data_IF_478331675090
#
_entry.id   IF_478331675090
#
_cell.length_a   1.000
_cell.length_b   1.000
_cell.length_c   1.000
_cell.angle_alpha   90.00
_cell.angle_beta   90.00
_cell.angle_gamma   90.00
#
_symmetry.space_group_name_H-M   'P 1'
#
loop_
_entity.id
_entity.type
_entity.pdbx_description
1 polymer ?
#
# COMPACT_ATOMS: atom_id res chain seq x y z
N UNK A 1 2.98 8.41 1.84
CA UNK A 1 2.69 7.61 3.02
C UNK A 1 3.90 6.40 2.76
N UNK A 2 3.78 5.95 1.74
CA UNK A 2 4.80 4.52 1.57
C UNK A 2 6.11 4.73 2.47
N UNK A 3 6.43 6.12 1.78
CA UNK A 3 7.93 7.10 2.09
C UNK A 3 8.49 6.93 3.82
N UNK A 4 6.83 7.46 4.28
CA UNK A 4 6.83 7.30 6.09
C UNK A 4 6.80 6.76 6.68
N UNK A 5 5.90 5.27 6.08
CA UNK A 5 6.20 4.03 6.81
C UNK A 5 7.56 3.56 7.00
N UNK A 6 8.39 4.16 5.89
CA UNK A 6 9.90 3.07 5.50
C UNK A 6 11.15 3.88 6.61
N UNK A 7 10.33 5.36 6.66
CA UNK A 7 11.21 6.43 7.91
C UNK A 7 10.69 5.78 9.14
N UNK A 8 9.72 5.53 9.58
CA UNK A 8 9.20 4.64 11.07
C UNK A 8 9.74 3.83 11.62
N UNK A 9 10.07 2.80 10.32
CA UNK A 9 10.56 1.47 9.85
C UNK A 9 12.11 1.70 10.44
N UNK A 10 12.82 2.13 9.58
CA UNK A 10 14.45 2.19 9.44
C UNK A 10 15.00 3.56 11.26
N UNK A 11 14.22 4.12 11.51
CA UNK A 11 14.24 4.71 12.61
C UNK A 11 14.00 3.77 14.02
N UNK A 12 12.92 2.30 14.07
CA UNK A 12 12.80 1.52 14.75
C UNK A 12 14.33 0.26 14.42
N UNK A 13 15.34 0.79 13.44
CA UNK A 13 16.32 -0.40 13.45
C UNK A 13 16.04 -1.66 12.72
N UNK A 14 14.76 -1.00 11.83
CA UNK A 14 14.11 -2.76 10.98
C UNK A 14 14.81 -2.28 9.54
N UNK A 15 15.36 -3.28 8.68
CA UNK A 15 15.90 -3.72 7.57
C UNK A 15 14.49 -3.54 6.46
N UNK A 16 14.62 -2.21 5.48
CA UNK A 16 13.55 -2.52 4.46
C UNK A 16 14.04 -2.11 3.28
N UNK A 17 13.37 -3.56 2.03
CA UNK A 17 13.35 -3.12 0.69
C UNK A 17 12.63 -2.81 0.08
N UNK A 18 12.88 -1.41 -0.27
CA UNK A 18 11.29 -0.94 -1.59
C UNK A 18 11.48 -1.45 -2.66
N UNK A 19 9.99 -1.97 -3.24
CA UNK A 19 10.13 -1.75 -4.62
C UNK A 19 9.57 -0.47 -5.27
N UNK A 20 9.74 0.22 -6.13
CA UNK A 20 9.38 1.01 -7.00
C UNK A 20 9.98 1.31 -8.36
N UNK A 21 9.00 1.85 -8.83
CA UNK A 21 9.25 1.99 -10.30
C UNK A 21 10.27 2.67 -11.31
N UNK A 22 10.70 4.31 -10.15
CA UNK A 22 11.86 4.78 -10.39
C UNK A 22 12.48 4.78 -9.33
N UNK A 23 13.72 3.67 -9.68
CA UNK A 23 14.68 3.99 -8.18
C UNK A 23 15.45 5.07 -8.56
N UNK A 24 16.23 5.72 -9.22
CA UNK A 24 16.48 6.90 -9.28
C UNK A 24 16.21 7.85 -8.48
N UNK A 25 14.58 8.42 -8.22
CA UNK A 25 14.06 9.25 -7.53
C UNK A 25 13.98 8.34 -6.16
N UNK A 26 13.92 7.01 -5.47
CA UNK A 26 14.49 6.76 -4.60
C UNK A 26 16.06 6.81 -4.06
N UNK A 27 17.09 6.64 -5.01
CA UNK A 27 18.13 7.12 -4.75
C UNK A 27 18.73 8.30 -4.26
N UNK A 28 17.89 9.16 -4.61
CA UNK A 28 18.32 10.68 -4.07
C UNK A 28 17.78 11.22 -2.94
N UNK A 29 16.89 9.99 -2.06
CA UNK A 29 16.36 10.12 -1.03
C UNK A 29 17.43 10.38 0.24
N UNK A 30 17.95 11.14 1.12
CA UNK A 30 18.95 10.73 2.01
C UNK A 30 17.89 10.29 3.67
N UNK A 31 18.64 9.06 3.50
CA UNK A 31 17.86 8.33 4.58
C UNK A 31 19.52 8.63 5.97
N UNK A 32 19.96 9.80 5.74
CA UNK A 32 20.81 9.82 6.46
C UNK A 32 22.03 9.08 7.30
N UNK A 33 22.40 8.64 8.34
CA UNK A 33 23.02 7.21 9.14
C UNK A 33 22.25 6.46 8.88
N UNK A 34 20.86 6.19 8.26
CA UNK A 34 20.21 4.73 8.43
C UNK A 34 20.27 4.23 6.62
N UNK A 35 21.13 5.06 5.92
CA UNK A 35 20.98 4.51 4.46
C UNK A 35 21.18 2.73 4.18
N UNK A 36 22.18 2.35 5.31
CA UNK A 36 22.46 1.02 5.30
C UNK A 36 21.38 0.19 5.81
N UNK A 37 20.19 0.64 6.07
CA UNK A 37 18.99 0.13 6.27
C UNK A 37 18.25 -0.12 4.91
N UNK A 38 18.22 0.63 4.17
CA UNK A 38 17.11 0.39 3.17
C UNK A 38 18.02 -0.01 2.02
N UNK A 39 17.79 -1.04 0.90
CA UNK A 39 17.39 -1.51 0.06
C UNK A 39 16.03 -1.20 -1.16
N UNK A 40 16.95 -0.76 -2.59
CA UNK A 40 15.76 -0.65 -3.49
C UNK A 40 15.55 -1.57 -4.70
N UNK A 41 14.52 -2.25 -5.15
CA UNK A 41 14.60 -2.86 -6.21
C UNK A 41 13.54 -2.12 -7.17
N UNK A 42 13.72 -2.55 -8.35
CA UNK A 42 13.03 -1.83 -9.72
C UNK A 42 11.70 -3.02 -9.64
N UNK A 43 10.86 -2.01 -9.45
CA UNK A 43 9.56 -3.29 -10.02
C UNK A 43 8.38 -2.72 -9.85
N UNK A 44 7.72 -2.30 -11.63
CA UNK A 44 6.61 -1.84 -12.00
C UNK A 44 5.29 -3.05 -11.41
N UNK A 45 4.78 -2.71 -10.67
CA UNK A 45 3.49 -3.60 -9.91
C UNK A 45 2.74 -3.85 -11.30
N UNK A 46 2.56 -3.07 -12.18
CA UNK A 46 1.66 -3.45 -13.51
C UNK A 46 2.47 -4.19 -14.34
N UNK A 47 3.77 -4.49 -14.52
CA UNK A 47 4.75 -5.86 -14.94
C UNK A 47 4.80 -6.97 -14.57
N UNK A 48 3.75 -7.90 -14.59
CA UNK A 48 3.89 -9.08 -14.38
C UNK A 48 5.11 -9.99 -14.20
N UNK A 49 6.16 -9.19 -15.23
CA UNK A 49 7.32 -10.09 -15.13
C UNK A 49 8.52 -9.41 -14.08
N UNK A 50 8.29 -8.12 -13.89
CA UNK A 50 8.95 -7.86 -12.43
C UNK A 50 8.17 -7.86 -11.57
N UNK A 51 7.33 -8.10 -11.07
CA UNK A 51 6.57 -9.09 -9.63
C UNK A 51 7.61 -10.20 -9.77
N UNK A 52 7.37 -10.90 -10.60
CA UNK A 52 7.89 -12.61 -10.76
C UNK A 52 9.60 -12.76 -10.73
N UNK A 53 10.33 -11.10 -10.80
CA UNK A 53 11.54 -11.33 -10.78
C UNK A 53 12.24 -10.63 -9.96
N UNK A 54 11.13 -10.54 -8.40
CA UNK A 54 11.57 -9.60 -7.32
C UNK A 54 12.19 -10.95 -6.56
N UNK A 55 11.80 -12.47 -6.84
CA UNK A 55 12.34 -13.86 -6.25
C UNK A 55 13.71 -13.75 -6.27
N UNK A 56 14.34 -13.47 -7.51
CA UNK A 56 15.43 -13.44 -7.51
C UNK A 56 16.74 -12.62 -6.51
N UNK A 57 16.05 -12.18 -6.40
CA UNK A 57 16.32 -10.97 -5.40
C UNK A 57 15.98 -11.14 -3.76
N UNK A 58 15.88 -11.47 -3.58
CA UNK A 58 15.95 -12.13 -2.56
C UNK A 58 16.58 -13.11 -1.48
N UNK A 59 17.27 -12.24 -1.14
CA UNK A 59 18.59 -12.64 -0.39
C UNK A 59 18.05 -13.07 1.32
N UNK A 60 17.28 -12.71 2.30
CA UNK A 60 17.31 -12.71 3.10
C UNK A 60 15.96 -13.71 3.64
N UNK A 61 15.65 -13.83 4.86
CA UNK A 61 13.65 -14.53 5.41
C UNK A 61 12.97 -12.48 5.24
N UNK A 62 11.77 -12.78 4.71
CA UNK A 62 10.83 -11.74 4.80
C UNK A 62 10.23 -11.55 6.19
N UNK A 63 10.29 -10.59 7.06
CA UNK A 63 9.56 -10.59 8.22
C UNK A 63 7.67 -10.03 8.18
N UNK A 64 7.85 -9.12 6.67
CA UNK A 64 6.83 -8.59 6.56
C UNK A 64 6.48 -8.07 4.89
N UNK A 65 5.24 -7.52 4.43
CA UNK A 65 5.04 -7.38 3.67
C UNK A 65 3.74 -5.94 3.37
N UNK A 66 4.50 -5.03 3.41
CA UNK A 66 3.35 -3.59 3.14
C UNK A 66 2.95 -3.18 2.02
N UNK A 67 2.04 -3.69 1.68
CA UNK A 67 1.62 -2.78 0.13
C UNK A 67 0.71 -1.58 0.56
N UNK A 68 1.50 -0.48 0.29
CA UNK A 68 1.36 0.78 0.39
C UNK A 68 1.21 1.21 -1.47
N UNK A 69 0.82 0.73 -2.70
CA UNK A 69 0.34 1.03 -3.41
C UNK A 69 -1.07 1.28 -3.73
N UNK A 70 -1.45 2.07 -4.46
CA UNK A 70 -3.00 2.17 -4.56
C UNK A 70 -3.30 3.69 -6.27
N UNK A 71 -4.01 3.11 -6.77
CA UNK A 71 -4.36 4.47 -7.59
C UNK A 71 -5.66 4.30 -7.47
N UNK A 72 -6.96 5.50 -8.01
CA UNK A 72 -7.73 5.48 -8.66
C UNK A 72 -8.40 7.10 -9.20
N UNK A 73 -9.28 7.09 -9.64
CA UNK A 73 -9.90 8.17 -10.68
C UNK A 73 -11.26 8.50 -10.43
N UNK A 74 -11.32 9.87 -9.94
CA UNK A 74 -12.07 10.51 -9.49
C UNK A 74 -13.37 10.73 -10.65
N UNK A 75 -13.87 10.06 -11.06
CA UNK A 75 -14.74 10.04 -12.75
C UNK A 75 -16.34 9.48 -12.08
N UNK A 76 -17.33 10.21 -12.47
CA UNK A 76 -18.52 8.93 -13.00
C UNK A 76 -18.28 7.60 -13.46
N UNK A 77 -18.98 6.65 -13.36
CA UNK A 77 -18.73 5.34 -13.50
C UNK A 77 -18.86 5.55 -15.47
N UNK A 78 -19.48 6.07 -15.81
CA UNK A 78 -19.88 6.30 -17.38
C UNK A 78 -18.78 6.75 -17.91
N UNK A 79 -17.31 7.56 -17.26
CA UNK A 79 -16.45 8.79 -17.80
C UNK A 79 -15.17 7.82 -17.57
N UNK A 80 -14.96 6.51 -17.18
CA UNK A 80 -14.03 5.66 -16.85
C UNK A 80 -13.39 4.77 -18.23
N UNK A 81 -12.72 5.15 -18.61
CA UNK A 81 -12.30 4.34 -19.77
C UNK A 81 -11.66 3.09 -19.51
N UNK A 82 -11.71 1.87 -19.96
CA UNK A 82 -11.45 0.57 -20.24
C UNK A 82 -10.08 0.35 -19.27
N UNK A 83 -8.94 1.55 -19.51
CA UNK A 83 -7.50 0.87 -19.23
C UNK A 83 -7.25 1.42 -17.85
N UNK A 84 -8.46 2.39 -17.55
CA UNK A 84 -8.50 3.04 -16.18
C UNK A 84 -8.57 2.36 -15.28
N UNK A 85 -10.10 1.38 -15.65
CA UNK A 85 -10.53 0.60 -15.03
C UNK A 85 -9.62 -0.89 -14.77
N UNK A 86 -8.85 -1.20 -15.74
CA UNK A 86 -8.24 -2.03 -15.28
C UNK A 86 -7.09 -2.03 -14.79
N UNK A 87 -6.26 -0.93 -14.78
CA UNK A 87 -5.35 -0.41 -13.97
C UNK A 87 -5.12 -0.46 -12.45
N UNK A 88 -7.13 -0.11 -12.43
CA UNK A 88 -7.52 0.50 -10.73
C UNK A 88 -7.22 -1.10 -10.01
N UNK A 89 -7.82 -2.25 -10.89
CA UNK A 89 -7.79 -3.58 -10.08
C UNK A 89 -6.83 -3.96 -10.21
N UNK A 90 -5.76 -3.44 -11.44
CA UNK A 90 -4.84 -4.53 -11.27
C UNK A 90 -3.68 -4.05 -10.69
N UNK A 91 -3.40 -2.48 -10.31
CA UNK A 91 -2.46 -1.98 -8.90
C UNK A 91 -3.62 -2.16 -7.72
N UNK A 92 -4.51 -1.83 -7.13
CA UNK A 92 -4.64 -2.35 -6.28
C UNK A 92 -5.67 -3.59 -5.68
N UNK A 93 -5.35 -4.72 -6.81
CA UNK A 93 -5.74 -5.88 -5.80
C UNK A 93 -4.83 -7.36 -7.02
N UNK A 94 -4.95 -7.21 -7.90
CA UNK A 94 -4.04 -8.53 -8.99
C UNK A 94 -3.06 -8.29 -8.36
N UNK A 95 -1.94 -7.06 -8.39
CA UNK A 95 -0.47 -6.80 -8.04
C UNK A 95 -0.05 -7.40 -6.70
N UNK A 96 -1.39 -7.17 -5.91
CA UNK A 96 -0.91 -7.40 -4.06
C UNK A 96 -0.51 -9.42 -4.66
N UNK A 97 -1.71 -9.79 -5.46
CA UNK A 97 -1.63 -11.20 -4.99
C UNK A 97 -0.95 -11.84 -5.66
N UNK A 98 -0.15 -11.43 -6.72
CA UNK A 98 1.17 -12.14 -7.53
C UNK A 98 2.22 -11.68 -6.89
N UNK A 99 2.06 -10.25 -5.97
CA UNK A 99 3.49 -10.10 -5.20
C UNK A 99 3.81 -10.62 -4.01
N UNK A 100 2.19 -11.22 -3.31
CA UNK A 100 2.17 -12.31 -2.08
C UNK A 100 2.29 -13.46 -2.24
N UNK A 101 2.39 -14.00 -3.58
CA UNK A 101 2.72 -15.80 -4.37
C UNK A 101 3.90 -15.47 -3.96
N UNK A 102 4.77 -14.25 -4.75
CA UNK A 102 5.85 -14.72 -5.59
C UNK A 102 7.23 -14.61 -4.26
N UNK A 103 6.55 -13.67 -2.96
CA UNK A 103 7.46 -13.64 -2.05
C UNK A 103 6.93 -15.00 -0.65
N UNK A 104 6.06 -15.31 -0.91
CA UNK A 104 5.38 -16.00 0.42
C UNK A 104 6.44 -17.33 0.74
N UNK A 105 6.71 -18.02 -0.27
CA UNK A 105 8.18 -18.79 0.10
C UNK A 105 9.28 -18.17 1.36
N UNK A 106 9.07 -16.85 1.00
CA UNK A 106 10.59 -16.15 1.66
C UNK A 106 10.14 -15.75 2.98
N UNK A 107 8.64 -15.89 3.13
CA UNK A 107 8.09 -15.68 4.62
C UNK A 107 8.27 -16.28 5.99
N UNK A 108 8.76 -15.64 6.78
CA UNK A 108 8.84 -16.17 8.24
C UNK A 108 7.70 -16.56 8.65
N UNK A 109 7.91 -17.21 9.56
CA UNK A 109 6.12 -17.77 10.37
C UNK A 109 5.84 -16.43 11.28
N UNK A 110 4.47 -16.17 11.77
CA UNK A 110 4.14 -14.48 11.84
C UNK A 110 4.82 -13.87 11.56
N UNK A 111 5.20 -13.57 9.96
CA UNK A 111 5.40 -12.15 9.18
C UNK A 111 4.25 -12.04 9.14
N UNK A 112 4.31 -10.35 9.30
CA UNK A 112 3.23 -9.23 8.73
C UNK A 112 2.72 -8.94 7.51
N UNK A 113 1.68 -8.83 7.06
CA UNK A 113 0.98 -8.55 5.68
C UNK A 113 0.21 -7.42 6.16
N UNK A 114 0.64 -6.46 5.75
CA UNK A 114 -0.41 -4.70 6.10
C UNK A 114 -0.74 -4.83 4.17
N UNK A 115 -1.75 -4.54 4.36
CA UNK A 115 -2.46 -3.89 3.31
C UNK A 115 -3.20 -2.31 3.10
N UNK A 116 -2.77 -1.60 2.70
CA UNK A 116 -3.40 -0.33 2.82
C UNK A 116 -4.61 0.14 2.10
N UNK A 117 -5.59 0.12 2.92
CA UNK A 117 -6.70 -0.18 2.25
C UNK A 117 -7.45 1.47 2.28
N UNK A 118 -8.94 1.02 2.05
CA UNK A 118 -9.63 2.72 2.42
C UNK A 118 -11.36 3.17 2.91
N UNK A 119 -10.96 3.26 3.73
CA UNK A 119 -13.06 3.68 4.12
C UNK A 119 -14.09 3.54 2.62
N UNK A 120 -13.44 3.95 1.57
CA UNK A 120 -13.95 4.10 0.30
C UNK A 120 -14.57 2.44 0.22
N UNK A 121 -13.63 1.72 0.96
CA UNK A 121 -14.28 0.17 0.57
C UNK A 121 -15.82 -0.18 1.43
N UNK A 122 -15.83 0.35 2.88
CA UNK A 122 -17.45 0.18 3.39
C UNK A 122 -18.52 1.61 3.02
N UNK A 123 -17.88 2.35 2.45
CA UNK A 123 -18.56 3.90 2.63
C UNK A 123 -18.53 4.21 0.53
N UNK A 124 -19.84 4.24 0.35
CA UNK A 124 -19.85 4.51 -1.08
C UNK A 124 -19.59 6.10 -1.32
N UNK A 125 -19.10 6.03 -2.39
CA UNK A 125 -19.04 7.66 -2.19
C UNK A 125 -18.73 7.72 -4.24
N UNK A 126 -19.70 8.94 -4.50
CA UNK A 126 -19.76 9.67 -5.96
C UNK A 126 -18.77 9.53 -6.77
N UNK A 127 -18.16 9.54 -7.87
CA UNK A 127 -17.61 9.39 -8.32
C UNK A 127 -15.57 8.50 -7.96
N UNK A 128 -16.07 7.50 -7.32
CA UNK A 128 -15.41 6.74 -6.43
C UNK A 128 -15.48 5.28 -6.62
N UNK A 129 -16.10 5.05 -7.69
CA UNK A 129 -16.83 3.55 -7.90
C UNK A 129 -15.79 2.46 -7.84
N UNK A 130 -15.05 2.34 -9.06
CA UNK A 130 -13.94 1.29 -9.52
C UNK A 130 -12.69 1.82 -8.09
N UNK A 131 -12.94 2.31 -7.48
CA UNK A 131 -11.31 2.69 -6.39
C UNK A 131 -12.09 1.98 -5.18
N UNK A 132 -13.28 2.68 -4.57
CA UNK A 132 -14.10 1.88 -3.71
C UNK A 132 -14.41 0.43 -3.75
N UNK A 133 -14.81 0.19 -5.14
CA UNK A 133 -14.78 -1.35 -5.53
C UNK A 133 -14.02 -2.40 -5.10
N UNK A 134 -12.79 -1.52 -5.80
CA UNK A 134 -11.23 -2.36 -6.00
C UNK A 134 -10.62 -2.18 -4.76
N UNK A 135 -11.10 -1.90 -3.68
CA UNK A 135 -10.41 -1.72 -2.29
C UNK A 135 -11.54 -2.57 -1.52
N UNK A 136 -12.71 -3.01 -1.60
CA UNK A 136 -13.22 -3.30 -0.76
C UNK A 136 -13.15 -4.87 -1.28
N UNK A 137 -12.95 -5.39 -2.75
CA UNK A 137 -12.35 -6.58 -3.14
C UNK A 137 -11.09 -6.98 -2.08
N UNK A 138 -9.98 -5.81 -2.10
CA UNK A 138 -8.88 -5.81 -1.34
C UNK A 138 -8.97 -6.18 0.17
N UNK A 139 -9.97 -5.98 0.81
CA UNK A 139 -9.89 -6.15 2.17
C UNK A 139 -10.66 -7.41 1.84
N UNK A 140 -11.20 -7.95 1.54
CA UNK A 140 -12.07 -9.14 1.19
C UNK A 140 -10.98 -10.33 1.33
N UNK A 141 -9.95 -9.95 0.03
CA UNK A 141 -9.05 -10.73 0.09
C UNK A 141 -7.63 -11.03 1.19
N UNK A 142 -7.73 -10.01 2.51
CA UNK A 142 -6.86 -9.92 3.07
C UNK A 142 -7.42 -10.31 4.44
N UNK A 143 -9.07 -10.31 4.19
CA UNK A 143 -9.90 -11.22 5.42
C UNK A 143 -9.58 -13.15 5.03
N UNK A 144 -9.76 -12.88 4.08
CA UNK A 144 -9.94 -14.54 3.71
C UNK A 144 -8.10 -15.04 3.93
N UNK A 145 -7.15 -14.08 3.70
CA UNK A 145 -5.64 -14.41 4.05
C UNK A 145 -5.78 -14.90 5.25
N UNK A 146 -6.17 -13.95 6.39
CA UNK A 146 -6.20 -14.59 7.77
C UNK A 146 -6.61 -15.48 8.08
N UNK A 147 -7.89 -15.97 7.36
CA UNK A 147 -8.25 -17.76 7.75
C UNK A 147 -7.43 -18.79 6.90
N UNK A 148 -7.11 -18.38 6.39
CA UNK A 148 -6.25 -19.64 4.88
C UNK A 148 -4.40 -19.57 5.50
N UNK A 149 -3.84 -18.62 6.25
CA UNK A 149 -2.71 -18.44 6.72
C UNK A 149 -2.78 -17.43 8.19
N UNK A 150 -3.32 -18.53 8.83
CA UNK A 150 -3.55 -18.18 10.49
C UNK A 150 -1.93 -18.47 11.35
N UNK A 151 -0.93 -18.70 10.43
CA UNK A 151 0.55 -18.60 11.04
C UNK A 151 1.02 -17.07 10.48
N UNK A 152 0.30 -15.55 9.63
CA UNK A 152 0.70 -14.49 9.63
C UNK A 152 -0.49 -13.45 10.05
N UNK A 153 0.36 -12.00 10.73
CA UNK A 153 0.09 -11.30 11.08
C UNK A 153 -0.94 -10.58 9.91
N UNK A 154 -1.85 -10.39 9.27
CA UNK A 154 -2.60 -10.18 8.42
C UNK A 154 -3.01 -8.73 8.63
N UNK A 155 -3.07 -7.81 8.51
CA UNK A 155 -3.30 -5.91 8.60
C UNK A 155 -4.45 -5.04 7.72
N UNK A 156 -5.22 -5.17 7.87
CA UNK A 156 -5.85 -3.64 6.89
C UNK A 156 -5.85 -2.59 7.68
N UNK A 157 -5.37 -1.38 6.72
CA UNK A 157 -5.46 -0.32 7.27
C UNK A 157 -6.20 0.57 6.30
N UNK A 158 -7.87 0.88 6.89
CA UNK A 158 -8.87 1.63 6.28
C UNK A 158 -8.72 3.16 6.23
N UNK A 159 -8.27 4.05 5.57
CA UNK A 159 -8.04 4.89 5.54
C UNK A 159 -9.19 5.74 4.91
N UNK A 160 -9.23 7.09 5.60
CA UNK A 160 -10.07 8.64 5.02
C UNK A 160 -8.34 9.24 4.19
N UNK A 161 -9.16 10.37 3.75
CA UNK A 161 -8.14 11.07 3.02
C UNK A 161 -7.17 11.65 3.76
N UNK A 162 -5.73 11.08 2.98
CA UNK A 162 -4.84 11.61 3.42
C UNK A 162 -3.55 12.66 2.95
N UNK A 163 -3.33 13.70 3.69
CA UNK A 163 -2.67 14.68 2.29
C UNK A 163 -1.23 13.64 2.01
N UNK A 164 -1.43 13.68 0.80
CA UNK A 164 -0.44 12.57 -0.58
C UNK A 164 -0.86 12.90 -1.57
N UNK A 165 0.45 13.14 -3.09
CA UNK A 165 0.26 13.40 -3.97
C UNK A 165 -1.14 12.55 -4.87
N UNK A 166 -1.64 11.46 -4.22
CA UNK A 166 -2.63 10.23 -4.52
C UNK A 166 -3.48 11.43 -5.12
N UNK A 167 -3.96 12.57 -4.33
CA UNK A 167 -5.48 13.40 -5.06
C UNK A 167 -4.60 14.08 -5.97
N UNK A 168 -3.87 14.42 -6.26
CA UNK A 168 -3.29 14.88 -7.66
C UNK A 168 -3.58 14.30 -9.23
N UNK A 169 -3.24 12.76 -8.74
CA UNK A 169 -3.68 11.89 -9.59
C UNK A 169 -4.52 11.59 -9.75
N UNK A 170 -5.38 11.34 -8.51
CA UNK A 170 -6.97 10.61 -8.81
C UNK A 170 -8.17 11.61 -9.53
N UNK A 171 -7.57 13.47 -9.36
CA UNK A 171 -8.33 14.19 -9.81
C UNK A 171 -7.53 15.59 -9.81
N UNK A 172 -7.34 15.26 -10.92
CA UNK A 172 -6.48 16.55 -11.18
C UNK A 172 -7.04 18.24 -11.38
N UNK A 173 -8.30 18.12 -10.85
CA UNK A 173 -9.11 19.37 -10.60
C UNK A 173 -9.05 19.87 -9.33
N UNK A 174 -8.57 18.76 -8.84
CA UNK A 174 -8.36 19.03 -6.79
C UNK A 174 -9.54 19.40 -5.96
N UNK A 175 -10.77 19.36 -6.74
CA UNK A 175 -11.89 19.46 -6.19
C UNK A 175 -12.00 18.53 -4.53
N UNK A 176 -11.70 17.38 -5.05
CA UNK A 176 -11.86 16.29 -3.93
C UNK A 176 -10.88 17.24 -2.55
N UNK A 177 -9.75 16.80 -3.10
CA UNK A 177 -8.56 17.17 -2.06
C UNK A 177 -9.08 18.88 -1.38
N UNK A 178 -9.83 20.14 -2.05
CA UNK A 178 -9.76 21.03 -1.27
C UNK A 178 -11.03 21.27 -0.76
N UNK A 179 -12.02 20.29 -0.81
CA UNK A 179 -13.40 20.09 -0.14
C UNK A 179 -12.85 19.16 1.26
N UNK A 180 -12.06 18.51 1.47
CA UNK A 180 -11.71 17.68 2.44
C UNK A 180 -10.08 17.88 3.12
N UNK A 181 -9.62 18.51 2.88
CA UNK A 181 -8.13 19.25 3.42
C UNK A 181 -8.24 19.34 4.78
N UNK A 182 -9.58 20.25 5.32
CA UNK A 182 -9.53 20.30 6.37
C UNK A 182 -9.39 19.16 7.25
N UNK A 183 -9.62 18.08 6.91
CA UNK A 183 -10.05 16.64 7.64
C UNK A 183 -8.94 15.63 6.97
N UNK A 184 -8.32 16.24 6.34
CA UNK A 184 -6.66 15.06 5.97
C UNK A 184 -6.02 14.40 7.10
N UNK A 185 -5.52 13.63 6.92
CA UNK A 185 -4.30 12.82 8.06
C UNK A 185 -3.40 13.26 7.42
N UNK A 186 -2.48 13.71 8.00
CA UNK A 186 -0.92 14.06 7.90
C UNK A 186 -0.30 12.24 8.14
N UNK A 187 0.57 12.07 6.61
CA UNK A 187 0.66 10.60 6.39
C UNK A 187 1.65 10.85 6.98
N UNK A 188 2.67 10.89 7.95
CA UNK A 188 3.39 10.85 9.00
C UNK A 188 2.84 10.08 10.24
N UNK A 189 1.76 10.80 10.62
CA UNK A 189 1.10 10.39 12.05
C UNK A 189 0.91 9.09 11.57
N UNK A 190 0.11 9.04 10.41
CA UNK A 190 -0.60 7.48 9.75
C UNK A 190 0.38 6.26 9.79
N UNK A 191 1.50 6.70 9.55
CA UNK A 191 2.56 6.00 9.06
C UNK A 191 3.14 5.10 11.09
N UNK A 192 3.33 6.16 11.67
CA UNK A 192 3.63 6.18 12.92
C UNK A 192 2.25 5.00 13.86
N UNK A 193 0.85 5.01 13.45
CA UNK A 193 0.04 4.30 13.98
C UNK A 193 -0.16 3.03 12.83
N UNK A 194 0.14 2.95 11.97
CA UNK A 194 0.59 1.81 11.24
C UNK A 194 1.72 0.80 11.88
N UNK A 195 2.84 1.43 12.24
CA UNK A 195 4.23 0.75 12.98
C UNK A 195 3.68 0.10 13.88
N UNK A 196 3.11 1.03 14.60
CA UNK A 196 2.85 0.60 16.26
C UNK A 196 1.36 -0.37 16.03
N UNK A 197 0.53 0.14 14.79
CA UNK A 197 -0.31 -1.21 14.45
C UNK A 197 0.32 -3.07 14.50
N UNK A 198 1.41 -2.47 13.62
CA UNK A 198 2.36 -4.16 13.63
C UNK A 198 3.02 -4.27 15.10
N UNK A 199 4.04 -3.85 15.64
CA UNK A 199 4.35 -4.15 16.55
C UNK A 199 3.00 -4.77 17.82
N UNK A 200 2.04 -4.36 18.18
CA UNK A 200 1.05 -4.50 18.79
C UNK A 200 0.08 -5.72 18.36
N UNK A 201 0.71 -5.91 16.77
CA UNK A 201 -0.42 -7.33 16.04
C UNK A 201 -1.92 -7.16 15.72
N UNK A 202 -1.65 -5.78 15.37
CA UNK A 202 -3.58 -5.46 15.37
C UNK A 202 -4.21 -6.03 13.93
N UNK A 203 -5.22 -6.53 13.98
CA UNK A 203 -5.55 -7.12 12.77
C UNK A 203 -6.39 -5.63 11.61
N UNK A 204 -6.83 -4.94 12.29
CA UNK A 204 -7.57 -3.22 11.74
C UNK A 204 -6.85 -1.84 12.10
N UNK A 205 -6.92 -1.19 11.32
CA UNK A 205 -6.91 0.53 11.81
C UNK A 205 -7.55 0.86 11.10
N UNK A 206 -8.41 1.79 11.53
CA UNK A 206 -9.85 2.50 11.06
C UNK A 206 -9.18 3.98 10.99
N UNK A 207 -8.99 4.78 10.68
CA UNK A 207 -8.16 5.90 10.26
C UNK A 207 -8.84 6.76 8.97
N UNK A 208 -9.42 8.37 9.73
CA UNK A 208 -9.43 9.16 11.14
C UNK A 208 -10.59 8.23 12.00
N UNK A 209 -10.34 8.36 13.51
CA UNK A 209 -11.11 8.18 14.58
C UNK A 209 -10.23 8.72 15.61
#
# INVERSE_FOLDING_TARGET
>A
LGLDIVHELIKRGTHVTILARNIKKFRQINFGSQSSFVDVIECDLQNRQDIVNISSQIKTPIHGLIYSSGLGYCKSIASHTAEEMIETYDVNLISFNLLYNTIKPYLIKHAHIVGISSQAAFVTQSHAAHYGASKAAFNQVLNALRLEEPNLHVMSVNTGPIDTPFHQKADPSLSYFNQYRSIMIQSNQLAQRIVEGIIKEKQEINAPT
#
